data_IF_159460989246
#
_entry.id   IF_159460989246
#
_cell.length_a   1.000
_cell.length_b   1.000
_cell.length_c   1.000
_cell.angle_alpha   90.00
_cell.angle_beta   90.00
_cell.angle_gamma   90.00
#
_symmetry.space_group_name_H-M   'P 1'
#
loop_
_entity.id
_entity.type
_entity.pdbx_description
1 polymer ?
#
# COMPACT_ATOMS: atom_id res chain seq x y z
N UNK A 1 19.88 -36.65 -12.89
CA UNK A 1 19.76 -36.20 -11.73
C UNK A 1 19.04 -36.19 -10.67
N UNK A 2 19.19 -37.06 -9.22
CA UNK A 2 18.16 -37.49 -7.77
C UNK A 2 18.48 -36.25 -7.26
N UNK A 3 17.35 -35.39 -7.11
CA UNK A 3 17.22 -34.44 -6.46
C UNK A 3 17.35 -35.09 -4.69
N UNK A 4 18.32 -34.57 -3.38
CA UNK A 4 18.13 -34.74 -2.38
C UNK A 4 16.83 -34.38 -1.72
N UNK A 5 16.33 -34.84 -0.70
CA UNK A 5 15.69 -34.85 0.72
C UNK A 5 15.75 -33.07 0.46
N UNK A 6 16.79 -32.77 1.19
CA UNK A 6 17.10 -31.44 1.66
C UNK A 6 16.95 -30.13 0.35
N UNK A 7 17.11 -30.87 -0.48
CA UNK A 7 17.09 -29.57 -2.09
C UNK A 7 15.36 -30.06 -2.61
N UNK A 8 14.51 -30.97 -2.43
CA UNK A 8 13.22 -30.91 -3.07
C UNK A 8 12.52 -30.49 -1.45
N UNK A 9 12.76 -30.01 -0.17
CA UNK A 9 12.12 -29.47 0.63
C UNK A 9 13.18 -27.83 0.82
N UNK A 10 13.97 -27.67 0.23
CA UNK A 10 14.27 -26.04 0.30
C UNK A 10 13.62 -25.77 -0.92
N UNK A 11 13.82 -26.71 -2.01
CA UNK A 11 13.08 -25.44 -3.56
C UNK A 11 11.31 -25.78 -3.22
N UNK A 12 10.81 -26.19 -2.61
CA UNK A 12 9.30 -26.03 -2.35
C UNK A 12 9.22 -25.32 -1.37
N UNK A 13 9.50 -25.14 -0.39
CA UNK A 13 9.25 -24.31 0.55
C UNK A 13 9.80 -22.63 -0.01
N UNK A 14 10.93 -22.70 -0.36
CA UNK A 14 11.60 -21.52 -1.01
C UNK A 14 10.81 -20.55 -2.22
N UNK A 15 10.31 -21.48 -2.86
CA UNK A 15 9.31 -21.58 -4.07
C UNK A 15 7.47 -20.80 -3.12
N UNK A 16 7.51 -21.32 -2.07
CA UNK A 16 6.61 -20.17 -1.16
C UNK A 16 6.81 -19.12 -0.67
N UNK A 17 8.18 -19.27 -0.35
CA UNK A 17 8.37 -18.15 0.40
C UNK A 17 8.36 -17.02 -1.11
N UNK A 18 9.00 -17.06 -2.10
CA UNK A 18 9.09 -16.41 -3.00
C UNK A 18 7.69 -15.69 -4.06
N UNK A 19 6.81 -16.20 -3.69
CA UNK A 19 5.09 -16.13 -3.87
C UNK A 19 4.66 -15.16 -2.90
N UNK A 20 4.89 -15.21 -1.80
CA UNK A 20 4.82 -14.63 -0.62
C UNK A 20 5.67 -13.34 -0.88
N UNK A 21 6.87 -13.26 -1.08
CA UNK A 21 7.64 -11.95 -1.28
C UNK A 21 6.85 -10.80 -2.69
N UNK A 22 6.72 -11.56 -3.71
CA UNK A 22 6.27 -10.80 -4.82
C UNK A 22 4.41 -10.54 -4.47
N UNK A 23 4.06 -11.34 -4.03
CA UNK A 23 2.81 -10.66 -2.86
C UNK A 23 2.69 -9.21 -2.53
N UNK A 24 3.83 -9.09 -1.61
CA UNK A 24 3.85 -8.15 -0.76
C UNK A 24 4.79 -7.19 -1.56
N UNK A 25 5.59 -7.67 -2.17
CA UNK A 25 6.30 -6.17 -3.11
C UNK A 25 5.03 -5.48 -3.72
N UNK A 26 4.00 -6.43 -4.62
CA UNK A 26 3.35 -5.82 -5.34
C UNK A 26 2.31 -4.88 -4.18
N UNK A 27 1.90 -5.64 -2.99
CA UNK A 27 0.95 -4.80 -2.55
C UNK A 27 1.74 -3.41 -1.87
N UNK A 28 3.00 -3.35 -1.71
CA UNK A 28 3.72 -2.15 -0.98
C UNK A 28 3.48 -0.96 -2.36
N UNK A 29 3.93 -1.94 -3.44
CA UNK A 29 3.96 -0.68 -5.13
C UNK A 29 2.39 -0.20 -4.74
N UNK A 30 1.16 -1.09 -4.91
CA UNK A 30 0.12 -0.39 -5.29
C UNK A 30 -0.46 0.47 -4.36
N UNK A 31 0.10 0.30 -2.91
CA UNK A 31 -0.11 0.99 -1.47
C UNK A 31 0.58 2.73 -2.32
N UNK A 32 1.63 2.88 -2.57
CA UNK A 32 2.30 3.42 -2.46
C UNK A 32 2.34 4.73 -3.73
N UNK A 33 1.34 4.09 -5.32
CA UNK A 33 0.60 4.85 -5.81
C UNK A 33 -0.27 5.31 -5.58
N UNK A 34 -1.65 4.70 -4.51
CA UNK A 34 -2.72 4.72 -4.18
C UNK A 34 -2.56 5.96 -3.24
N UNK A 35 -1.70 6.01 -2.12
CA UNK A 35 -1.32 6.83 -1.33
C UNK A 35 -0.75 8.13 -1.77
N UNK A 36 0.07 8.16 -3.02
CA UNK A 36 0.40 9.51 -3.63
C UNK A 36 -0.85 9.88 -3.97
N UNK A 37 -1.11 8.74 -4.94
CA UNK A 37 -2.66 9.94 -5.82
C UNK A 37 -3.26 10.71 -5.25
N UNK A 38 -4.39 9.50 -3.71
CA UNK A 38 -5.12 10.34 -2.93
C UNK A 38 -4.09 11.24 -2.33
N UNK A 39 -3.12 11.61 -1.69
CA UNK A 39 -2.68 12.66 -1.20
C UNK A 39 -2.55 13.88 -1.94
N UNK A 40 -2.18 13.72 -3.14
CA UNK A 40 -2.11 15.31 -4.23
C UNK A 40 -3.45 15.27 -4.38
N UNK A 41 -4.45 14.61 -4.47
CA UNK A 41 -6.28 14.80 -4.82
C UNK A 41 -6.40 15.76 -3.62
N UNK A 42 -5.94 15.01 -2.28
CA UNK A 42 -6.29 15.88 -1.13
C UNK A 42 -5.56 17.27 -0.92
N UNK A 43 -4.35 17.45 -1.45
CA UNK A 43 -3.66 18.86 -1.53
C UNK A 43 -4.59 19.62 -2.59
N UNK A 44 -4.51 19.04 -3.58
CA UNK A 44 -5.08 19.76 -4.91
C UNK A 44 -7.11 20.67 -4.32
N UNK A 45 -7.69 19.20 -3.58
CA UNK A 45 -8.53 20.29 -3.25
C UNK A 45 -8.82 20.68 -2.17
N UNK A 46 -7.55 20.77 -1.35
CA UNK A 46 -7.87 21.75 -0.19
C UNK A 46 -7.31 23.47 -0.77
N UNK A 47 -6.44 22.98 -1.54
CA UNK A 47 -5.82 24.21 -2.17
C UNK A 47 -6.68 24.84 -3.48
N UNK A 48 -7.55 24.29 -3.36
CA UNK A 48 -8.86 24.69 -4.35
C UNK A 48 -10.16 25.31 -3.41
N UNK A 49 -10.09 24.58 -2.17
CA UNK A 49 -10.84 24.78 -1.33
C UNK A 49 -10.72 26.21 -0.91
N UNK A 50 -9.76 27.00 -0.29
CA UNK A 50 -8.58 27.82 0.06
C UNK A 50 -8.77 28.95 -0.90
N UNK A 51 -8.37 28.68 -2.41
CA UNK A 51 -8.64 29.34 -3.43
C UNK A 51 -10.46 30.17 -3.44
N UNK A 52 -11.02 28.82 -3.69
CA UNK A 52 -12.35 29.55 -3.51
C UNK A 52 -13.25 30.67 -2.55
N UNK A 53 -12.32 30.22 -1.19
CA UNK A 53 -12.75 31.11 0.14
C UNK A 53 -12.15 33.00 0.14
N UNK A 54 -11.32 31.86 -0.32
CA UNK A 54 -10.14 33.88 -0.57
C UNK A 54 -10.98 34.81 -1.65
N UNK A 55 -11.09 33.90 -2.89
CA UNK A 55 -12.14 34.64 -4.15
C UNK A 55 -13.53 35.17 -3.77
N UNK A 56 -14.55 34.41 -2.66
CA UNK A 56 -15.81 34.87 -2.30
C UNK A 56 -15.21 36.28 -0.79
N UNK A 57 -14.23 36.13 -0.63
CA UNK A 57 -14.03 37.11 0.58
C UNK A 57 -13.48 38.90 -0.33
N UNK A 58 -12.81 38.05 -1.55
CA UNK A 58 -12.27 39.75 -2.13
C UNK A 58 -14.06 40.20 -2.59
N UNK A 59 -14.18 39.37 -3.34
CA UNK A 59 -15.61 39.69 -3.84
C UNK A 59 -16.72 40.33 -2.90
N UNK A 60 -16.69 39.62 -1.43
CA UNK A 60 -17.82 40.47 -0.48
C UNK A 60 -16.77 41.75 -0.03
N UNK A 61 -16.06 41.82 0.20
CA UNK A 61 -15.42 42.39 0.17
C UNK A 61 -15.67 44.17 -0.57
N UNK A 62 -15.07 43.61 -1.63
CA UNK A 62 -15.15 44.60 -2.94
C UNK A 62 -16.96 45.57 -3.24
N UNK A 63 -17.49 44.03 -2.90
CA UNK A 63 -18.74 44.67 -2.98
C UNK A 63 -19.83 45.57 -1.41
N UNK A 64 -19.35 45.22 -0.50
CA UNK A 64 -19.39 46.29 0.79
C UNK A 64 -18.73 47.68 0.50
N UNK A 65 -17.65 47.53 -0.10
CA UNK A 65 -16.61 48.69 -0.63
C UNK A 65 -17.40 49.66 -1.30
N UNK A 66 -17.75 49.21 -2.45
CA UNK A 66 -18.76 49.70 -3.16
C UNK A 66 -20.27 50.44 -2.66
N UNK A 67 -20.99 49.37 -2.24
CA UNK A 67 -21.98 49.53 -1.25
C UNK A 67 -21.60 50.76 0.11
N UNK A 68 -20.37 51.11 0.81
CA UNK A 68 -19.90 52.04 0.99
C UNK A 68 -19.91 53.55 0.76
N UNK A 69 -19.07 53.44 -0.56
CA UNK A 69 -19.13 55.00 -1.69
C UNK A 69 -20.43 55.26 -2.19
N UNK A 70 -21.31 54.44 -2.39
CA UNK A 70 -22.69 54.59 -2.51
C UNK A 70 -23.66 54.72 -1.65
N UNK A 71 -23.96 54.70 -0.30
CA UNK A 71 -24.13 55.01 0.84
C UNK A 71 -23.89 56.45 1.29
N UNK A 72 -22.77 56.75 1.33
CA UNK A 72 -22.05 58.16 2.19
C UNK A 72 -21.79 59.31 1.31
N UNK A 73 -22.44 59.16 -0.02
CA UNK A 73 -22.26 60.33 -1.04
C UNK A 73 -20.86 60.71 -0.92
N UNK A 74 -19.86 60.05 -0.44
CA UNK A 74 -18.50 60.43 -0.45
C UNK A 74 -17.63 60.07 -1.64
N UNK A 75 -17.47 60.19 -2.87
CA UNK A 75 -16.98 60.10 -3.90
C UNK A 75 -15.31 60.91 -3.80
N UNK A 76 -14.88 60.51 -2.96
CA UNK A 76 -13.22 60.79 -2.72
C UNK A 76 -12.21 59.84 -3.12
N UNK A 77 -12.79 58.48 -2.44
CA UNK A 77 -11.92 57.54 -3.23
C UNK A 77 -12.64 56.45 -3.82
N UNK A 78 -12.48 55.86 -4.82
CA UNK A 78 -12.96 54.68 -5.42
C UNK A 78 -12.56 53.69 -4.85
N UNK A 79 -13.08 52.43 -4.72
CA UNK A 79 -12.56 51.30 -4.29
C UNK A 79 -11.81 50.46 -5.70
N UNK A 80 -10.60 50.30 -5.06
CA UNK A 80 -9.39 49.76 -6.21
C UNK A 80 -10.03 48.00 -6.60
N UNK A 81 -10.27 48.21 -7.57
CA UNK A 81 -10.35 46.05 -7.86
C UNK A 81 -8.86 46.12 -8.27
N UNK A 82 -8.09 44.91 -7.67
CA UNK A 82 -7.31 44.52 -7.84
C UNK A 82 -7.57 42.96 -9.55
N UNK A 83 -7.80 43.68 -10.31
CA UNK A 83 -8.23 42.84 -11.86
C UNK A 83 -7.23 41.49 -11.88
N UNK A 84 -5.86 41.66 -11.76
CA UNK A 84 -5.06 40.88 -12.04
C UNK A 84 -4.31 39.66 -10.87
N UNK A 85 -4.81 40.43 -9.51
CA UNK A 85 -5.03 38.93 -8.80
C UNK A 85 -6.10 38.33 -8.56
N UNK A 86 -7.61 39.14 -9.47
CA UNK A 86 -8.58 38.17 -8.82
C UNK A 86 -8.34 37.09 -9.79
N UNK A 87 -7.99 37.49 -11.35
CA UNK A 87 -8.17 36.21 -12.34
C UNK A 87 -7.44 35.34 -12.44
N UNK A 88 -5.81 35.98 -11.56
CA UNK A 88 -4.98 34.91 -11.32
C UNK A 88 -5.73 33.85 -10.11
N UNK A 89 -6.36 34.00 -9.28
CA UNK A 89 -7.21 33.27 -8.40
C UNK A 89 -8.21 32.11 -9.23
N UNK A 90 -8.94 32.78 -10.53
CA UNK A 90 -9.87 32.38 -11.21
C UNK A 90 -8.69 30.93 -11.85
N UNK A 91 -7.46 31.66 -12.54
CA UNK A 91 -6.75 30.35 -12.99
C UNK A 91 -6.45 29.50 -12.37
N UNK A 92 -5.64 29.81 -11.01
CA UNK A 92 -5.25 28.41 -9.97
C UNK A 92 -6.59 27.83 -10.08
N UNK A 93 -7.74 28.01 -9.46
CA UNK A 93 -9.31 27.23 -9.57
C UNK A 93 -9.62 26.47 -11.19
N UNK A 94 -8.74 27.35 -12.01
CA UNK A 94 -9.16 26.01 -12.90
C UNK A 94 -8.23 25.04 -13.48
N UNK A 95 -7.06 25.26 -13.25
CA UNK A 95 -5.82 24.20 -13.39
C UNK A 95 -6.04 23.57 -12.05
N UNK A 96 -6.38 23.75 -11.16
CA UNK A 96 -6.52 22.68 -9.79
C UNK A 96 -7.41 21.78 -10.09
N UNK A 97 -8.53 22.09 -10.62
CA UNK A 97 -10.02 21.46 -10.88
C UNK A 97 -10.06 20.64 -11.89
N UNK A 98 -9.01 20.07 -12.59
CA UNK A 98 -9.33 19.67 -13.58
C UNK A 98 -10.16 18.02 -14.01
N UNK A 99 -10.98 17.64 -12.55
CA UNK A 99 -11.64 16.69 -12.32
C UNK A 99 -13.08 17.23 -12.92
N UNK A 100 -13.62 16.14 -13.84
CA UNK A 100 -14.65 15.89 -14.75
C UNK A 100 -15.81 16.16 -13.84
N UNK A 101 -16.08 15.77 -12.89
CA UNK A 101 -16.58 16.30 -11.67
C UNK A 101 -17.66 17.57 -11.29
N UNK A 102 -16.32 17.97 -11.27
CA UNK A 102 -16.48 19.70 -10.49
C UNK A 102 -15.96 21.20 -11.78
N UNK A 103 -15.25 20.43 -12.79
CA UNK A 103 -15.15 21.28 -13.81
C UNK A 103 -16.34 22.21 -13.98
N UNK A 104 -17.60 21.59 -14.57
CA UNK A 104 -19.08 22.75 -14.73
C UNK A 104 -18.91 23.60 -13.54
N UNK A 105 -18.98 23.15 -12.78
CA UNK A 105 -18.99 24.41 -10.93
C UNK A 105 -17.99 25.39 -11.52
N UNK A 106 -16.89 24.70 -11.93
CA UNK A 106 -15.96 25.69 -12.13
C UNK A 106 -15.89 26.98 -13.23
N UNK A 107 -16.75 26.24 -14.03
CA UNK A 107 -16.37 26.96 -15.24
C UNK A 107 -18.19 28.16 -15.12
N UNK A 108 -19.14 27.71 -14.37
CA UNK A 108 -20.10 28.53 -13.82
C UNK A 108 -19.34 29.59 -12.74
N UNK A 109 -18.70 29.51 -11.89
CA UNK A 109 -17.91 30.40 -11.32
C UNK A 109 -17.21 31.09 -11.78
N UNK A 110 -16.24 31.00 -12.90
CA UNK A 110 -15.26 31.59 -13.92
C UNK A 110 -16.66 32.74 -14.63
N UNK A 111 -17.78 32.16 -15.35
CA UNK A 111 -18.61 33.01 -15.37
C UNK A 111 -19.10 34.24 -14.98
N UNK A 112 -19.74 33.73 -13.72
CA UNK A 112 -20.28 34.36 -13.12
C UNK A 112 -19.81 35.70 -12.39
N UNK A 113 -18.14 35.05 -12.05
CA UNK A 113 -17.12 35.96 -11.85
C UNK A 113 -16.64 37.26 -12.69
N UNK A 114 -16.83 36.94 -13.93
CA UNK A 114 -16.44 37.31 -15.10
C UNK A 114 -17.78 38.59 -15.21
N UNK A 115 -18.54 38.19 -15.38
CA UNK A 115 -20.22 39.16 -15.25
C UNK A 115 -20.12 40.29 -13.97
N UNK A 116 -19.74 39.77 -12.75
CA UNK A 116 -19.74 40.65 -11.78
C UNK A 116 -18.79 41.96 -11.81
N UNK A 117 -17.78 41.04 -12.39
CA UNK A 117 -16.53 42.12 -12.71
C UNK A 117 -16.55 43.00 -13.75
N UNK A 118 -17.19 42.56 -14.52
CA UNK A 118 -17.60 43.36 -15.97
C UNK A 118 -18.55 44.83 -15.42
N UNK A 119 -19.64 44.40 -14.26
CA UNK A 119 -20.50 45.50 -14.12
C UNK A 119 -20.21 45.78 -13.15
N UNK A 120 -19.00 45.52 -12.33
CA UNK A 120 -18.49 46.61 -11.59
C UNK A 120 -17.51 47.41 -12.13
N UNK A 121 -16.74 47.84 -13.11
CA UNK A 121 -16.08 48.68 -14.02
C UNK A 121 -17.40 49.62 -14.12
N UNK A 122 -18.41 49.47 -14.33
CA UNK A 122 -19.56 50.94 -14.61
C UNK A 122 -19.33 51.76 -13.51
N UNK A 123 -18.93 51.29 -12.24
CA UNK A 123 -19.06 52.36 -11.39
C UNK A 123 -18.52 53.12 -11.16
N UNK A 124 -17.56 53.81 -11.71
CA UNK A 124 -16.90 55.09 -11.98
C UNK A 124 -18.03 55.64 -13.12
N UNK A 125 -18.14 55.26 -14.16
CA UNK A 125 -19.46 55.71 -15.22
C UNK A 125 -20.81 56.25 -14.61
N UNK A 126 -21.20 55.40 -13.49
CA UNK A 126 -22.71 55.28 -13.00
C UNK A 126 -22.39 56.49 -11.94
N UNK A 127 -21.09 56.62 -11.09
CA UNK A 127 -21.21 57.85 -9.74
C UNK A 127 -21.11 59.66 -10.76
N UNK A 128 -20.22 59.35 -11.88
CA UNK A 128 -20.53 60.60 -12.93
C UNK A 128 -22.08 60.90 -13.48
N UNK A 129 -22.37 60.59 -13.27
CA UNK A 129 -23.63 60.11 -14.37
C UNK A 129 -24.74 60.90 -13.23
N UNK A 130 -25.23 61.90 -14.27
CA UNK A 130 -26.44 62.67 -13.89
C UNK A 130 -27.85 62.10 -13.90
N UNK A 131 -27.87 60.77 -14.97
CA UNK A 131 -29.31 60.42 -15.29
C UNK A 131 -29.52 59.06 -14.19
N UNK A 132 -28.32 58.67 -13.74
CA UNK A 132 -28.26 56.85 -13.24
C UNK A 132 -28.50 57.00 -11.63
N UNK A 133 -29.13 56.49 -10.82
CA UNK A 133 -29.27 56.39 -9.86
C UNK A 133 -28.22 55.35 -8.88
N UNK A 134 -27.19 55.73 -8.71
CA UNK A 134 -26.30 55.16 -8.38
C UNK A 134 -26.81 53.65 -7.18
N UNK A 135 -28.00 54.31 -6.50
CA UNK A 135 -28.57 52.87 -5.45
C UNK A 135 -29.52 52.05 -6.06
N UNK A 136 -30.08 52.59 -7.19
CA UNK A 136 -30.84 51.93 -8.07
C UNK A 136 -29.88 50.86 -8.81
N UNK A 137 -28.81 51.56 -9.42
CA UNK A 137 -27.89 50.68 -10.64
C UNK A 137 -27.07 49.18 -9.31
N UNK A 138 -26.89 49.81 -7.75
CA UNK A 138 -26.09 48.67 -7.08
C UNK A 138 -27.26 47.43 -6.67
N UNK A 139 -28.62 47.87 -6.33
CA UNK A 139 -29.40 46.92 -6.51
C UNK A 139 -29.76 45.96 -7.02
N UNK A 140 -30.16 46.74 -8.11
CA UNK A 140 -30.60 46.07 -9.75
C UNK A 140 -29.66 45.13 -10.71
N UNK A 141 -28.84 45.67 -10.18
CA UNK A 141 -27.77 45.08 -11.28
C UNK A 141 -26.03 44.37 -10.86
N UNK A 142 -25.70 45.53 -9.94
CA UNK A 142 -24.37 44.89 -9.21
C UNK A 142 -24.66 43.67 -8.21
N UNK A 143 -25.81 43.68 -7.40
CA UNK A 143 -25.84 43.16 -6.45
C UNK A 143 -26.91 41.68 -6.85
N UNK A 144 -27.80 41.34 -7.60
CA UNK A 144 -27.79 40.30 -8.19
C UNK A 144 -26.60 39.39 -8.94
N UNK A 145 -25.72 40.33 -9.67
CA UNK A 145 -24.73 39.71 -10.47
C UNK A 145 -23.78 39.14 -9.09
N UNK A 146 -23.44 39.66 -7.92
CA UNK A 146 -22.69 39.62 -7.00
C UNK A 146 -23.36 37.95 -6.26
N UNK A 147 -24.62 37.61 -6.08
CA UNK A 147 -25.68 36.85 -5.82
C UNK A 147 -25.46 35.70 -6.17
N UNK A 148 -25.18 35.89 -7.56
CA UNK A 148 -25.41 34.28 -8.54
C UNK A 148 -23.56 34.26 -8.02
N UNK A 149 -22.72 34.80 -7.88
CA UNK A 149 -21.25 34.65 -8.05
C UNK A 149 -21.12 34.00 -6.63
N UNK A 150 -21.68 34.38 -5.77
CA UNK A 150 -21.55 33.54 -4.07
C UNK A 150 -22.42 32.38 -3.97
N UNK A 151 -23.28 32.22 -4.92
CA UNK A 151 -24.25 31.37 -4.79
C UNK A 151 -23.18 29.80 -5.67
N UNK A 152 -22.68 30.53 -6.90
CA UNK A 152 -21.46 29.65 -7.62
C UNK A 152 -20.61 28.55 -7.28
N UNK A 153 -19.95 30.09 -6.28
CA UNK A 153 -18.41 29.61 -5.14
C UNK A 153 -19.28 29.03 -3.93
N UNK A 154 -20.31 29.27 -3.59
CA UNK A 154 -20.47 28.26 -2.63
C UNK A 154 -21.46 26.45 -3.01
N UNK A 155 -21.69 26.64 -4.07
CA UNK A 155 -22.22 25.24 -4.53
C UNK A 155 -20.38 24.90 -4.88
N UNK A 156 -19.84 25.10 -5.43
CA UNK A 156 -18.21 24.92 -5.92
C UNK A 156 -17.64 24.25 -4.20
N UNK A 157 -17.14 24.91 -3.51
CA UNK A 157 -16.92 24.76 -2.42
C UNK A 157 -17.17 23.94 -1.35
N UNK A 158 -18.64 23.29 -1.73
CA UNK A 158 -20.15 22.24 -1.40
C UNK A 158 -19.63 21.20 -2.43
N UNK A 159 -19.19 21.06 -3.47
CA UNK A 159 -18.89 19.93 -4.13
C UNK A 159 -17.12 19.40 -3.69
N UNK A 160 -16.07 20.52 -3.99
CA UNK A 160 -14.73 20.18 -3.01
C UNK A 160 -14.48 19.69 -1.70
N UNK A 161 -15.76 20.18 -0.93
CA UNK A 161 -15.63 19.48 0.56
C UNK A 161 -15.95 18.06 0.48
N UNK A 162 -17.37 18.00 -0.28
CA UNK A 162 -17.55 16.07 -0.20
C UNK A 162 -16.78 15.43 -1.01
N UNK A 163 -16.28 15.60 -2.00
CA UNK A 163 -15.00 15.14 -2.70
C UNK A 163 -13.94 14.75 -1.51
N UNK A 164 -13.34 15.55 -1.04
CA UNK A 164 -12.50 16.18 -0.24
C UNK A 164 -12.62 14.91 1.00
N UNK A 165 -13.96 15.30 1.68
CA UNK A 165 -14.36 13.91 2.31
C UNK A 165 -14.55 12.47 2.06
N UNK A 166 -14.79 12.45 0.75
CA UNK A 166 -15.15 10.99 -0.10
C UNK A 166 -13.09 10.53 0.05
N UNK A 167 -12.55 11.28 -0.59
CA UNK A 167 -11.16 11.16 -0.74
C UNK A 167 -10.37 10.67 1.02
N UNK A 168 -11.23 11.38 1.98
CA UNK A 168 -10.53 11.13 3.42
C UNK A 168 -10.79 9.78 3.86
N UNK A 169 -12.35 9.63 3.49
CA UNK A 169 -12.86 8.18 3.97
C UNK A 169 -12.17 7.43 3.11
N UNK A 170 -11.91 7.62 2.00
CA UNK A 170 -11.08 6.34 1.10
C UNK A 170 -10.41 6.16 1.45
N UNK A 171 -8.87 7.26 1.91
CA UNK A 171 -7.72 7.31 2.29
C UNK A 171 -7.98 5.99 3.72
N UNK A 172 -8.76 6.62 4.79
CA UNK A 172 -8.53 6.04 6.16
C UNK A 172 -9.16 4.16 5.54
N UNK A 173 -10.43 4.31 5.36
CA UNK A 173 -10.74 2.93 4.67
C UNK A 173 -9.38 2.19 3.87
N UNK A 174 -9.04 2.39 3.18
CA UNK A 174 -8.04 1.55 2.36
C UNK A 174 -6.66 1.46 3.11
N UNK A 175 -6.57 2.16 3.67
CA UNK A 175 -5.02 2.26 4.35
C UNK A 175 -5.26 1.59 5.53
N UNK A 176 -5.62 1.89 6.41
CA UNK A 176 -5.62 1.06 7.94
C UNK A 176 -6.53 -0.27 7.95
N UNK A 177 -7.68 -0.74 7.06
CA UNK A 177 -8.54 -1.62 7.38
C UNK A 177 -8.17 -2.51 6.66
N UNK A 178 -7.51 -2.54 5.29
CA UNK A 178 -7.68 -3.33 4.35
C UNK A 178 -5.94 -4.03 3.52
N UNK A 179 -5.11 -2.69 3.85
CA UNK A 179 -3.75 -3.04 3.36
C UNK A 179 -2.63 -3.20 4.69
N UNK A 180 -2.68 -2.58 5.68
CA UNK A 180 -2.08 -3.12 6.90
C UNK A 180 -2.29 -4.60 7.68
N UNK A 181 -3.35 -5.33 7.58
CA UNK A 181 -3.62 -6.14 8.18
C UNK A 181 -3.04 -7.52 6.94
N UNK A 182 -3.02 -6.92 5.86
CA UNK A 182 -2.42 -7.87 4.49
C UNK A 182 -1.20 -8.23 4.42
N UNK A 183 -0.24 -6.63 5.19
CA UNK A 183 1.27 -6.70 4.91
C UNK A 183 1.91 -7.46 6.24
N UNK A 184 1.00 -7.37 7.14
CA UNK A 184 1.47 -8.12 8.55
C UNK A 184 1.12 -9.47 8.09
N UNK A 185 -0.31 -9.77 7.66
CA UNK A 185 -0.02 -11.34 7.25
C UNK A 185 1.23 -12.13 6.31
N UNK A 186 1.29 -11.14 5.38
CA UNK A 186 2.25 -11.89 4.64
C UNK A 186 3.87 -11.92 4.97
N UNK A 187 4.19 -10.96 5.91
CA UNK A 187 5.60 -11.36 7.17
C UNK A 187 5.25 -12.35 7.99
N UNK A 188 4.18 -12.27 8.41
CA UNK A 188 3.98 -13.58 9.74
C UNK A 188 4.06 -15.20 8.86
N UNK A 189 3.38 -14.81 7.70
CA UNK A 189 3.77 -16.05 6.92
C UNK A 189 5.01 -16.33 6.17
N UNK A 190 5.91 -15.19 6.02
CA UNK A 190 7.17 -15.23 5.96
C UNK A 190 8.30 -16.09 6.59
N UNK A 191 7.69 -15.69 7.86
CA UNK A 191 8.45 -16.18 9.26
C UNK A 191 8.26 -17.21 9.41
N UNK A 192 6.97 -18.05 9.42
CA UNK A 192 6.34 -19.10 9.42
C UNK A 192 6.91 -20.18 8.69
N UNK A 193 7.21 -20.10 7.52
CA UNK A 193 7.51 -20.62 6.43
C UNK A 193 9.29 -20.74 6.30
N UNK A 194 9.96 -19.85 7.42
CA UNK A 194 11.32 -20.12 7.70
C UNK A 194 11.67 -21.00 8.71
N UNK A 195 10.93 -21.03 9.92
CA UNK A 195 10.72 -21.63 10.89
C UNK A 195 10.11 -23.10 10.67
N UNK A 196 9.39 -23.19 9.83
CA UNK A 196 8.87 -24.49 9.27
C UNK A 196 9.92 -25.31 8.63
N UNK A 197 10.95 -24.26 7.53
CA UNK A 197 12.22 -25.31 6.81
C UNK A 197 12.83 -25.51 7.77
N UNK A 198 13.35 -24.57 8.86
CA UNK A 198 14.44 -25.06 9.71
C UNK A 198 14.01 -26.33 10.66
N UNK A 199 12.84 -26.14 11.46
CA UNK A 199 12.26 -27.32 11.85
C UNK A 199 12.29 -28.94 11.05
N UNK A 200 11.91 -29.09 9.90
CA UNK A 200 12.06 -29.71 8.66
C UNK A 200 13.63 -30.32 8.43
N UNK A 201 14.37 -29.57 8.68
CA UNK A 201 15.59 -29.69 7.88
C UNK A 201 16.56 -30.38 9.50
N UNK A 202 16.40 -30.03 10.55
CA UNK A 202 16.83 -30.04 11.97
C UNK A 202 16.79 -31.26 12.56
N UNK A 203 15.20 -31.30 12.52
CA UNK A 203 14.54 -32.29 13.37
C UNK A 203 14.08 -33.77 12.25
N UNK A 204 13.88 -33.34 10.99
CA UNK A 204 13.48 -34.48 10.17
C UNK A 204 14.70 -35.14 9.19
N UNK A 205 15.42 -34.06 8.55
CA UNK A 205 15.94 -34.73 7.22
C UNK A 205 17.38 -34.58 7.62
N UNK A 206 18.38 -34.17 8.17
CA UNK A 206 19.35 -34.53 9.33
C UNK A 206 19.85 -35.60 9.85
N UNK A 207 18.83 -35.93 10.62
CA UNK A 207 18.67 -37.44 11.02
C UNK A 207 18.69 -38.50 10.15
N UNK A 208 17.86 -38.38 9.28
CA UNK A 208 17.63 -39.24 8.13
C UNK A 208 19.04 -39.24 7.47
N UNK A 209 19.89 -38.63 7.54
CA UNK A 209 21.10 -38.27 6.52
C UNK A 209 22.17 -39.15 7.66
N UNK A 210 21.91 -38.87 8.71
CA UNK A 210 23.24 -39.18 9.71
C UNK A 210 22.38 -41.18 9.72
N UNK A 211 21.30 -41.70 9.83
CA UNK A 211 21.47 -42.85 9.34
C UNK A 211 21.62 -43.66 8.46
N UNK A 212 20.96 -42.80 7.16
CA UNK A 212 21.78 -43.30 5.86
C UNK A 212 23.24 -43.57 6.01
N UNK A 213 24.18 -42.19 6.38
CA UNK A 213 25.68 -42.31 6.42
C UNK A 213 25.67 -43.73 7.73
N UNK A 214 25.68 -43.98 8.59
CA UNK A 214 25.59 -45.29 9.06
C UNK A 214 25.20 -46.36 8.77
N UNK A 215 24.86 -46.43 8.07
CA UNK A 215 24.00 -47.60 7.49
C UNK A 215 24.55 -47.99 6.44
N UNK A 216 25.30 -47.30 5.84
CA UNK A 216 26.51 -46.84 3.84
C UNK A 216 27.90 -47.43 5.09
N UNK A 217 27.72 -47.18 5.91
CA UNK A 217 29.19 -47.53 6.93
C UNK A 217 29.47 -48.39 7.00
N UNK A 218 28.25 -48.88 7.86
CA UNK A 218 28.04 -50.81 8.02
C UNK A 218 27.82 -51.71 6.58
N UNK A 219 27.80 -51.36 5.77
CA UNK A 219 27.11 -51.89 4.44
C UNK A 219 28.90 -51.90 3.47
N UNK A 220 29.17 -51.17 3.57
CA UNK A 220 30.00 -50.64 2.71
C UNK A 220 31.79 -51.33 3.35
N UNK A 221 31.81 -50.91 4.66
CA UNK A 221 33.29 -51.64 5.27
C UNK A 221 33.44 -52.67 6.62
N UNK A 222 31.79 -52.80 6.55
CA UNK A 222 31.63 -53.89 7.66
C UNK A 222 31.57 -53.46 9.01
N UNK A 223 31.60 -52.10 9.28
CA UNK A 223 31.52 -51.48 10.46
C UNK A 223 30.32 -51.58 11.15
N UNK A 224 30.50 -51.18 12.25
CA UNK A 224 28.98 -51.42 13.79
C UNK A 224 28.85 -50.13 13.32
N UNK A 225 26.84 -50.07 13.18
CA UNK A 225 26.23 -49.37 12.97
C UNK A 225 26.53 -48.19 14.70
N UNK A 226 26.43 -46.97 14.51
CA UNK A 226 26.41 -46.34 15.60
C UNK A 226 25.75 -45.31 16.09
N UNK A 227 24.76 -44.89 15.09
CA UNK A 227 24.55 -43.79 14.90
C UNK A 227 22.87 -44.39 16.34
N UNK A 228 22.63 -43.32 17.19
CA UNK A 228 21.69 -43.35 18.00
C UNK A 228 21.13 -41.73 17.86
N UNK A 229 19.00 -41.74 17.85
CA UNK A 229 18.19 -40.77 17.28
C UNK A 229 18.03 -40.32 18.75
N UNK A 230 17.93 -39.29 19.08
CA UNK A 230 17.68 -38.32 20.64
C UNK A 230 16.28 -38.10 20.03
N UNK A 231 15.49 -38.88 19.74
CA UNK A 231 14.04 -38.77 19.83
C UNK A 231 12.70 -39.28 19.93
N UNK A 232 11.98 -38.64 20.37
CA UNK A 232 10.45 -39.97 20.76
C UNK A 232 9.44 -39.99 19.67
N UNK A 233 10.02 -40.06 18.45
CA UNK A 233 9.17 -40.42 17.39
C UNK A 233 9.45 -41.32 16.53
N UNK A 234 8.48 -41.51 15.47
CA UNK A 234 8.61 -42.67 14.66
C UNK A 234 10.32 -42.87 14.44
N UNK A 235 10.86 -41.68 13.87
CA UNK A 235 12.54 -42.02 13.35
C UNK A 235 13.14 -42.83 14.90
N UNK A 236 12.45 -42.16 16.33
CA UNK A 236 13.72 -43.56 16.99
C UNK A 236 13.47 -45.22 16.73
N UNK A 237 11.88 -45.63 16.51
CA UNK A 237 11.51 -46.59 16.27
C UNK A 237 12.46 -47.27 14.99
N UNK A 238 12.36 -46.08 13.71
CA UNK A 238 12.88 -46.84 12.95
C UNK A 238 14.73 -46.95 12.88
N UNK A 239 15.17 -46.17 13.83
CA UNK A 239 17.13 -46.33 13.86
C UNK A 239 16.78 -47.45 15.12
N UNK A 240 15.80 -47.94 16.18
CA UNK A 240 16.28 -48.80 16.71
C UNK A 240 15.99 -50.15 16.12
N UNK A 241 14.93 -50.08 14.84
CA UNK A 241 15.32 -51.74 14.17
C UNK A 241 15.77 -51.58 12.98
N UNK A 242 16.75 -50.44 12.65
CA UNK A 242 17.48 -50.54 11.96
C UNK A 242 19.10 -51.05 12.70
N UNK A 243 19.04 -50.41 13.71
CA UNK A 243 20.82 -50.96 14.82
C UNK A 243 20.64 -52.40 15.24
N UNK A 244 19.08 -53.01 15.69
CA UNK A 244 18.64 -54.39 16.24
C UNK A 244 19.15 -55.24 14.95
N UNK A 245 18.73 -55.21 13.54
CA UNK A 245 18.81 -55.62 12.22
C UNK A 245 20.68 -55.87 12.17
N UNK A 246 21.28 -54.72 12.25
CA UNK A 246 22.54 -54.39 11.71
C UNK A 246 23.50 -54.97 12.64
N UNK A 247 22.80 -55.10 14.41
CA UNK A 247 23.62 -56.27 15.28
C UNK A 247 23.06 -57.76 14.74
N UNK A 248 22.28 -58.25 14.82
CA UNK A 248 21.94 -59.38 14.34
C UNK A 248 22.82 -59.71 13.46
N UNK A 249 22.23 -59.04 12.15
CA UNK A 249 23.08 -59.77 10.80
C UNK A 249 24.88 -59.38 11.43
N UNK A 250 25.38 -58.93 11.75
CA UNK A 250 26.70 -58.80 12.45
C UNK A 250 27.10 -59.96 13.16
N UNK A 251 26.36 -60.33 14.11
CA UNK A 251 26.60 -61.80 14.82
C UNK A 251 26.51 -63.01 13.97
N UNK A 252 25.10 -62.75 13.05
CA UNK A 252 25.32 -64.15 11.87
C UNK A 252 26.46 -64.48 11.32
N UNK A 253 26.70 -63.36 10.53
CA UNK A 253 28.23 -62.89 9.83
C UNK A 253 29.44 -63.73 10.64
N UNK A 254 29.64 -63.15 11.99
CA UNK A 254 29.84 -63.82 12.70
C UNK A 254 30.51 -65.62 12.97
N UNK A 255 28.71 -65.79 13.45
CA UNK A 255 28.79 -67.04 13.46
C UNK A 255 29.46 -68.02 12.10
N UNK A 256 29.22 -67.66 10.87
CA UNK A 256 29.32 -68.11 9.93
C UNK A 256 30.51 -68.57 9.52
N UNK A 257 31.71 -67.63 9.76
CA UNK A 257 32.95 -67.65 9.66
C UNK A 257 34.05 -68.50 10.51
N UNK A 258 33.13 -68.20 11.91
CA UNK A 258 33.95 -69.79 12.70
C UNK A 258 33.29 -70.49 12.27
N UNK A 259 32.25 -70.85 11.90
CA UNK A 259 31.56 -72.35 11.11
C UNK A 259 32.64 -73.00 10.28
N UNK A 260 32.50 -72.01 9.16
CA UNK A 260 33.59 -72.19 8.21
C UNK A 260 35.19 -72.28 8.62
N UNK A 261 35.49 -71.79 9.55
CA UNK A 261 36.73 -72.24 9.66
C UNK A 261 36.98 -73.38 10.76
N UNK A 262 35.98 -73.82 11.68
CA UNK A 262 36.03 -75.62 12.21
C UNK A 262 36.13 -76.14 11.10
N UNK A 263 35.02 -76.10 9.82
CA UNK A 263 34.95 -76.76 8.88
C UNK A 263 36.38 -77.20 7.87
N UNK A 264 37.06 -75.59 7.67
CA UNK A 264 38.76 -76.40 6.93
C UNK A 264 39.31 -76.75 7.70
N UNK A 265 39.70 -76.61 9.29
CA UNK A 265 40.49 -76.96 10.14
C UNK A 265 40.13 -78.52 10.38
N UNK A 266 39.26 -79.17 9.78
CA UNK A 266 38.43 -80.30 10.19
C UNK A 266 39.14 -81.13 8.13
N UNK A 267 38.90 -80.60 7.51
CA UNK A 267 39.60 -81.56 6.36
C UNK A 267 41.03 -81.11 6.17
N UNK A 268 41.77 -79.87 6.80
CA UNK A 268 43.05 -80.29 6.81
C UNK A 268 43.89 -81.44 7.87
N UNK A 269 42.90 -81.80 8.83
CA UNK A 269 43.49 -83.00 9.71
C UNK A 269 43.32 -84.28 9.34
N UNK A 270 42.63 -84.24 7.92
CA UNK A 270 42.02 -85.13 7.19
C UNK A 270 43.09 -85.89 5.97
N UNK A 271 44.07 -84.83 5.46
CA UNK A 271 45.16 -84.92 4.24
C UNK A 271 46.04 -85.70 5.15
N UNK A 272 46.81 -87.21 4.91
CA UNK A 272 47.92 -87.74 5.11
C UNK A 272 49.44 -87.43 4.84
#
# INVERSE_FOLDING_TARGET
MKLSLKAKLSLSLSAIAAILLVSASLSVLEYAKMSTYVSDLIADDITSLNTAHKLSDICSKYNLDILTVIGDDNYAELPEFDQEYFLSHCDVLKSSLESNVIQPLTDSVIYSCSAYVLTSLELENVLDSYFIDSRSWYFNRLQPGFQILSSDIDALETAIYNDLEKNSKTFERGFYRSIIPGIVAVGVGLLLVIMLLFFMLAYYVNPLYKMLDSLDGYRSYNKRYTYTFEGDDELVNLNSGISELATENLTLRKRLKDLKSHENNELEVDQP
#
